data_IF_486821309293
#
_entry.id   IF_486821309293
#
_cell.length_a   1.000
_cell.length_b   1.000
_cell.length_c   1.000
_cell.angle_alpha   90.00
_cell.angle_beta   90.00
_cell.angle_gamma   90.00
#
_symmetry.space_group_name_H-M   'P 1'
#
loop_
_entity.id
_entity.type
_entity.pdbx_description
1 polymer ?
#
# COMPACT_ATOMS: atom_id res chain seq x y z
N UNK A 1 54.02 12.13 39.67
CA UNK A 1 52.60 12.71 39.71
C UNK A 1 52.22 12.70 37.77
N UNK A 2 52.91 12.37 36.99
CA UNK A 2 53.08 12.44 35.88
C UNK A 2 51.75 11.37 35.14
N UNK A 3 52.01 10.08 35.71
CA UNK A 3 51.18 8.76 35.72
C UNK A 3 49.95 8.73 35.80
N UNK A 4 48.87 9.40 37.15
CA UNK A 4 47.66 9.20 37.45
C UNK A 4 46.70 10.40 36.30
N UNK A 5 47.23 11.37 36.17
CA UNK A 5 46.97 12.30 34.87
C UNK A 5 46.60 11.52 33.15
N UNK A 6 48.11 11.12 32.82
CA UNK A 6 47.07 10.35 31.84
C UNK A 6 46.57 9.34 31.93
N UNK A 7 46.02 7.72 33.11
CA UNK A 7 45.78 7.64 33.58
C UNK A 7 43.93 8.20 33.44
N UNK A 8 43.93 9.47 34.34
CA UNK A 8 42.91 10.16 33.81
C UNK A 8 42.21 10.25 32.75
N UNK A 9 42.91 10.94 31.94
CA UNK A 9 42.65 11.22 30.23
C UNK A 9 42.20 10.17 29.64
N UNK A 10 43.02 8.50 29.85
CA UNK A 10 42.69 7.74 28.85
C UNK A 10 40.99 7.44 29.84
N UNK A 11 40.98 7.34 31.02
CA UNK A 11 39.25 7.01 31.25
C UNK A 11 38.23 8.07 30.48
N UNK A 12 38.36 9.46 30.56
CA UNK A 12 37.74 10.18 29.86
C UNK A 12 38.09 10.33 28.45
N UNK A 13 38.85 9.71 27.69
CA UNK A 13 38.61 9.63 25.95
C UNK A 13 37.46 8.18 25.88
N UNK A 14 37.80 7.63 26.62
CA UNK A 14 37.13 6.02 27.01
C UNK A 14 35.62 6.69 26.81
N UNK A 15 35.04 6.81 27.84
CA UNK A 15 33.85 7.46 28.21
C UNK A 15 33.50 8.32 26.87
N UNK A 16 34.05 9.12 26.41
CA UNK A 16 33.76 10.11 25.27
C UNK A 16 33.37 8.75 23.36
N UNK A 17 34.10 8.24 23.84
CA UNK A 17 34.09 6.91 23.07
C UNK A 17 32.95 6.47 22.56
N UNK A 18 32.62 5.77 24.17
CA UNK A 18 31.37 5.12 24.35
C UNK A 18 29.69 6.10 23.48
N UNK A 19 30.03 7.37 24.91
CA UNK A 19 29.23 8.29 24.67
C UNK A 19 28.65 8.58 22.73
N UNK A 20 29.94 8.68 22.07
CA UNK A 20 29.84 8.99 20.39
C UNK A 20 29.29 8.12 19.98
N UNK A 21 29.55 6.32 20.41
CA UNK A 21 29.40 5.38 19.76
C UNK A 21 27.41 5.44 20.06
N UNK A 22 27.08 5.64 21.02
CA UNK A 22 25.77 5.91 21.12
C UNK A 22 25.03 6.77 20.35
N UNK A 23 25.29 7.92 20.07
CA UNK A 23 25.16 9.05 19.33
C UNK A 23 24.92 8.42 18.31
N UNK A 24 26.07 7.72 17.12
CA UNK A 24 26.06 7.16 16.20
C UNK A 24 25.08 6.16 15.90
N UNK A 25 24.96 5.36 16.87
CA UNK A 25 24.02 4.28 16.75
C UNK A 25 22.26 5.07 16.84
N UNK A 26 22.21 5.85 17.38
CA UNK A 26 20.89 6.77 17.34
C UNK A 26 20.77 7.34 16.37
N UNK A 27 21.94 8.10 15.83
CA UNK A 27 21.69 8.56 14.33
C UNK A 27 21.72 7.70 13.35
N UNK A 28 22.29 6.37 13.48
CA UNK A 28 21.43 5.29 12.33
C UNK A 28 20.28 5.03 12.06
N UNK A 29 19.84 4.82 13.20
CA UNK A 29 18.57 4.24 13.63
C UNK A 29 17.56 5.34 13.27
N UNK A 30 17.82 6.45 13.43
CA UNK A 30 16.97 8.20 13.43
C UNK A 30 16.73 7.95 11.38
N UNK A 31 18.41 7.60 10.58
CA UNK A 31 18.26 7.97 9.50
C UNK A 31 17.80 6.52 8.56
N UNK A 32 17.47 5.16 9.31
CA UNK A 32 16.57 4.21 8.65
C UNK A 32 15.29 4.26 8.32
N UNK A 33 14.32 5.54 9.78
CA UNK A 33 13.61 5.55 9.84
C UNK A 33 13.37 6.72 8.85
N UNK A 34 13.77 7.89 8.77
CA UNK A 34 13.80 8.93 7.59
C UNK A 34 13.80 8.10 6.04
N UNK A 35 14.98 7.13 5.68
CA UNK A 35 14.81 6.26 4.30
C UNK A 35 13.62 5.82 4.57
N UNK A 36 12.95 4.74 5.78
CA UNK A 36 11.83 4.40 5.18
C UNK A 36 10.28 5.21 4.84
N UNK A 37 10.39 6.47 5.89
CA UNK A 37 9.37 7.46 5.88
C UNK A 37 9.73 8.12 4.09
N UNK A 38 10.59 8.81 3.73
CA UNK A 38 11.39 8.83 2.46
C UNK A 38 11.04 8.06 1.53
N UNK A 39 10.72 7.02 1.31
CA UNK A 39 10.77 5.82 0.65
C UNK A 39 9.14 5.90 0.57
N UNK A 40 8.03 5.60 1.24
CA UNK A 40 7.30 5.55 1.53
C UNK A 40 6.06 7.20 0.74
N UNK A 41 7.41 7.69 1.07
CA UNK A 41 6.50 9.34 0.64
C UNK A 41 6.72 9.92 -1.12
N UNK A 42 8.24 9.24 -1.57
CA UNK A 42 8.92 8.91 -2.92
C UNK A 42 7.86 7.95 -3.75
N UNK A 43 7.51 6.82 -3.21
CA UNK A 43 6.63 6.53 -4.38
C UNK A 43 5.70 6.71 -4.14
N UNK A 44 4.73 8.10 -4.01
CA UNK A 44 4.04 9.13 -4.49
C UNK A 44 4.76 10.09 -5.58
N UNK A 45 5.90 10.24 -5.65
CA UNK A 45 6.59 11.44 -6.28
C UNK A 45 7.93 10.59 -7.01
N UNK A 46 7.65 9.63 -8.62
CA UNK A 46 8.33 9.40 -9.68
C UNK A 46 10.04 9.16 -9.35
N UNK A 47 10.42 9.05 -8.00
CA UNK A 47 12.27 9.39 -8.38
C UNK A 47 12.74 7.85 -8.21
N UNK A 48 12.11 7.15 -7.95
CA UNK A 48 12.81 5.93 -8.00
C UNK A 48 12.12 4.47 -8.20
N UNK A 49 11.80 4.18 -9.93
CA UNK A 49 11.04 3.20 -10.43
C UNK A 49 11.39 1.25 -10.15
N UNK A 50 12.75 1.64 -9.22
CA UNK A 50 13.27 0.09 -8.52
C UNK A 50 13.09 0.07 -7.13
N UNK A 51 12.48 1.38 -6.59
CA UNK A 51 12.20 0.92 -4.93
C UNK A 51 11.25 -0.15 -4.98
N UNK A 52 11.22 -0.66 -3.57
CA UNK A 52 10.13 -2.00 -3.22
C UNK A 52 8.79 -1.50 -3.03
N UNK A 53 8.45 -0.40 -2.83
CA UNK A 53 6.98 -0.20 -2.92
C UNK A 53 6.44 0.35 -4.52
N UNK A 54 7.38 0.86 -5.84
CA UNK A 54 6.92 0.52 -7.00
C UNK A 54 6.73 -0.72 -7.70
N UNK A 55 8.07 -1.96 -6.93
CA UNK A 55 7.76 -3.06 -7.34
C UNK A 55 6.71 -3.93 -6.77
N UNK A 56 6.12 -3.49 -5.94
CA UNK A 56 5.43 -4.21 -5.14
C UNK A 56 3.82 -3.71 -5.75
N UNK A 57 3.68 -1.82 -5.94
CA UNK A 57 2.28 -1.98 -7.03
C UNK A 57 2.56 -2.19 -8.34
N UNK A 58 3.31 -2.46 -8.89
CA UNK A 58 3.65 -3.40 -10.04
C UNK A 58 3.09 -4.42 -10.05
N UNK A 59 3.46 -5.41 -9.16
CA UNK A 59 3.54 -6.67 -8.63
C UNK A 59 1.37 -6.55 -8.65
N UNK A 60 1.13 -5.84 -7.48
CA UNK A 60 -0.27 -5.65 -7.52
C UNK A 60 -1.24 -5.47 -8.72
N UNK A 61 -0.88 -4.34 -9.71
CA UNK A 61 -1.04 -4.43 -10.63
C UNK A 61 -1.63 -5.45 -11.77
N UNK A 62 -0.16 -6.28 -11.68
CA UNK A 62 -0.33 -7.20 -12.75
C UNK A 62 -1.19 -8.54 -12.30
N UNK A 63 -1.54 -8.65 -11.35
CA UNK A 63 -2.43 -10.05 -10.33
C UNK A 63 -3.89 -9.70 -11.03
N UNK A 64 -4.40 -8.26 -11.57
CA UNK A 64 -5.63 -7.74 -11.89
C UNK A 64 -6.32 -8.81 -12.82
N UNK A 65 -7.21 -9.86 -12.88
CA UNK A 65 -8.08 -11.21 -12.96
C UNK A 65 -6.86 -12.31 -12.89
N UNK A 66 -5.74 -12.26 -12.37
CA UNK A 66 -4.77 -13.71 -12.28
C UNK A 66 -5.58 -14.26 -11.45
N UNK A 67 -5.04 -15.68 -11.75
CA UNK A 67 -5.66 -17.18 -10.84
C UNK A 67 -4.93 -16.91 -9.89
N UNK A 68 -3.15 -16.74 -10.38
CA UNK A 68 -2.10 -16.58 -9.11
C UNK A 68 -2.69 -15.84 -7.95
N UNK A 69 -2.70 -16.82 -6.68
CA UNK A 69 -3.16 -16.12 -5.37
C UNK A 69 -4.06 -15.63 -4.93
N UNK A 70 -5.27 -15.73 -6.18
CA UNK A 70 -6.55 -15.74 -6.00
C UNK A 70 -6.70 -16.66 -4.67
N UNK A 71 -8.14 -15.84 -4.38
CA UNK A 71 -8.83 -16.29 -2.97
C UNK A 71 -10.14 -15.82 -2.88
N UNK A 72 -10.57 -15.18 -3.72
CA UNK A 72 -11.94 -14.73 -3.83
C UNK A 72 -12.52 -14.92 -5.81
N UNK A 73 -13.81 -14.62 -5.89
CA UNK A 73 -14.20 -14.54 -7.19
C UNK A 73 -15.18 -14.04 -7.59
N UNK A 74 -14.78 -12.71 -8.02
CA UNK A 74 -15.62 -11.55 -8.25
C UNK A 74 -16.82 -11.56 -9.86
N UNK A 75 -18.43 -11.64 -9.20
CA UNK A 75 -19.15 -12.37 -9.90
C UNK A 75 -19.58 -10.45 -10.72
N UNK A 76 -19.54 -9.79 -11.99
CA UNK A 76 -19.69 -9.47 -12.54
C UNK A 76 -21.26 -9.25 -13.22
N UNK A 77 -21.81 -8.95 -13.97
CA UNK A 77 -22.86 -8.54 -15.03
C UNK A 77 -22.37 -9.46 -15.89
N UNK A 78 -22.73 -10.81 -16.31
CA UNK A 78 -22.10 -11.94 -17.13
C UNK A 78 -21.01 -12.24 -16.79
N UNK A 79 -20.43 -11.96 -16.55
CA UNK A 79 -18.62 -12.39 -16.23
C UNK A 79 -18.34 -12.72 -14.62
N UNK A 80 -17.15 -13.53 -14.45
CA UNK A 80 -16.44 -13.22 -13.20
C UNK A 80 -14.59 -12.98 -13.55
N UNK A 81 -14.67 -12.36 -12.25
CA UNK A 81 -12.96 -12.27 -12.03
C UNK A 81 -12.36 -12.60 -11.29
N UNK A 82 -11.06 -13.33 -11.12
CA UNK A 82 -10.24 -13.63 -10.50
C UNK A 82 -9.63 -12.21 -9.34
N UNK A 83 -9.90 -12.64 -7.88
CA UNK A 83 -9.86 -11.57 -6.77
C UNK A 83 -9.16 -12.02 -5.96
N UNK A 84 -8.40 -10.68 -5.15
CA UNK A 84 -7.66 -11.20 -4.02
C UNK A 84 -7.87 -10.14 -3.07
N UNK A 85 -8.32 -11.12 -1.23
CA UNK A 85 -8.94 -10.44 -0.50
C UNK A 85 -8.12 -9.47 0.11
N UNK A 86 -6.89 -9.63 0.34
CA UNK A 86 -5.67 -8.98 0.87
C UNK A 86 -6.08 -7.49 -0.18
N UNK A 87 -6.04 -7.43 -1.59
CA UNK A 87 -5.99 -5.98 -2.17
C UNK A 87 -7.56 -5.25 -1.84
N UNK A 88 -8.73 -5.54 -1.54
CA UNK A 88 -9.96 -5.55 -1.72
C UNK A 88 -9.55 -4.74 -0.13
N UNK A 89 -9.40 -5.87 0.96
CA UNK A 89 -9.31 -5.02 2.01
C UNK A 89 -8.63 -3.87 2.57
N UNK A 90 -7.13 -3.72 1.41
CA UNK A 90 -6.54 -2.61 1.67
C UNK A 90 -7.16 -1.70 1.07
N UNK A 91 -8.28 -1.36 0.50
CA UNK A 91 -9.19 -0.30 -0.51
C UNK A 91 -10.24 0.17 0.66
N UNK A 92 -10.51 -0.73 1.21
CA UNK A 92 -11.74 -0.83 2.04
C UNK A 92 -12.34 -1.75 3.13
N UNK A 93 -12.38 -1.03 4.67
CA UNK A 93 -12.83 -1.94 5.77
C UNK A 93 -13.98 -2.68 5.23
N UNK A 94 -15.06 -2.34 4.46
CA UNK A 94 -16.15 -3.35 3.97
C UNK A 94 -15.73 -4.82 3.29
N UNK A 95 -14.55 -4.51 2.42
CA UNK A 95 -14.07 -6.01 2.17
C UNK A 95 -12.75 -6.56 3.00
N UNK A 96 -13.20 -5.68 4.03
CA UNK A 96 -12.29 -6.87 5.19
C UNK A 96 -13.02 -8.35 5.44
N UNK A 97 -12.40 -9.23 6.00
CA UNK A 97 -12.88 -10.26 6.42
C UNK A 97 -14.20 -10.59 7.42
N UNK A 98 -13.76 -9.31 8.55
CA UNK A 98 -15.29 -9.36 8.87
C UNK A 98 -16.70 -8.96 8.66
N UNK A 99 -16.04 -8.29 7.25
CA UNK A 99 -17.24 -7.37 6.64
C UNK A 99 -17.61 -8.82 5.57
N UNK A 100 -16.94 -9.20 4.82
CA UNK A 100 -17.01 -9.73 3.75
C UNK A 100 -17.02 -11.44 4.15
N UNK A 101 -16.55 -11.86 5.16
CA UNK A 101 -16.78 -13.23 6.02
C UNK A 101 -16.14 -13.96 5.05
N UNK A 102 -16.27 -15.84 5.20
CA UNK A 102 -15.89 -16.56 4.63
C UNK A 102 -16.21 -16.58 2.69
N UNK A 103 -17.01 -15.52 2.21
CA UNK A 103 -18.22 -15.23 1.62
C UNK A 103 -17.39 -15.80 0.57
N UNK A 104 -17.37 -17.18 -0.98
CA UNK A 104 -15.74 -17.68 -1.90
C UNK A 104 -16.34 -16.44 -2.79
N UNK A 105 -17.19 -15.75 -3.12
CA UNK A 105 -17.66 -14.84 -3.83
C UNK A 105 -17.88 -13.49 -3.45
N UNK A 106 -17.44 -12.26 -4.18
CA UNK A 106 -17.99 -11.14 -4.10
C UNK A 106 -19.01 -10.82 -5.23
N UNK A 107 -20.44 -10.59 -5.08
CA UNK A 107 -21.06 -10.15 -5.90
C UNK A 107 -21.56 -9.00 -6.42
N UNK A 108 -21.48 -8.38 -7.70
CA UNK A 108 -21.17 -7.48 -8.33
C UNK A 108 -22.00 -6.86 -9.61
N UNK A 109 -22.77 -8.50 -9.80
CA UNK A 109 -23.88 -8.42 -10.42
C UNK A 109 -25.09 -7.70 -10.89
N UNK A 110 -25.29 -6.94 -9.80
CA UNK A 110 -25.99 -5.93 -9.66
C UNK A 110 -25.54 -4.37 -10.35
N UNK A 111 -24.75 -4.40 -10.68
CA UNK A 111 -23.87 -3.24 -11.50
C UNK A 111 -23.35 -3.58 -12.67
N UNK A 112 -23.78 -2.49 -13.39
CA UNK A 112 -23.13 -2.68 -15.14
C UNK A 112 -21.78 -3.17 -15.19
N UNK A 113 -22.07 -3.91 -15.84
CA UNK A 113 -20.82 -4.80 -16.34
C UNK A 113 -19.05 -3.62 -16.68
N UNK A 114 -19.31 -2.57 -17.23
CA UNK A 114 -18.18 -2.11 -17.33
C UNK A 114 -18.14 -0.87 -15.93
N UNK A 115 -18.73 -0.35 -15.52
CA UNK A 115 -19.19 0.19 -13.79
C UNK A 115 -18.04 -0.81 -13.30
N UNK A 116 -18.46 -2.25 -13.05
CA UNK A 116 -18.26 -3.09 -12.46
C UNK A 116 -16.64 -3.62 -12.70
N UNK A 117 -16.21 -3.94 -14.00
CA UNK A 117 -14.83 -4.19 -14.76
C UNK A 117 -13.72 -2.73 -14.13
N UNK A 118 -14.13 -1.24 -14.46
CA UNK A 118 -13.58 -0.66 -14.26
C UNK A 118 -13.25 -0.23 -12.83
N UNK A 119 -14.03 -0.68 -11.83
CA UNK A 119 -14.10 -0.29 -10.46
C UNK A 119 -12.85 -1.25 -9.84
N UNK A 120 -13.17 -2.60 -10.72
CA UNK A 120 -12.03 -4.03 -9.95
C UNK A 120 -10.67 -3.25 -10.42
N UNK A 121 -10.83 -2.71 -11.80
CA UNK A 121 -9.31 -2.36 -11.89
C UNK A 121 -8.91 -1.41 -12.02
N UNK A 122 -9.36 -0.14 -11.15
CA UNK A 122 -8.87 0.77 -10.47
C UNK A 122 -8.44 -0.20 -9.23
N UNK A 123 -9.04 -0.82 -8.35
CA UNK A 123 -8.34 -1.26 -6.92
C UNK A 123 -7.14 -1.95 -7.12
N UNK A 124 -7.06 -2.47 -8.48
CA UNK A 124 -5.33 -3.15 -8.63
C UNK A 124 -4.37 -1.97 -9.30
N UNK A 125 -4.74 -1.04 -10.20
CA UNK A 125 -3.90 -0.03 -10.65
C UNK A 125 -4.16 1.47 -10.55
N UNK A 126 -5.26 1.61 -9.56
CA UNK A 126 -5.33 3.28 -9.11
C UNK A 126 -5.83 4.16 -10.60
N UNK A 127 -5.81 3.43 -11.94
CA UNK A 127 -6.24 3.84 -12.94
C UNK A 127 -7.94 3.77 -13.00
N UNK A 128 -8.54 5.18 -13.87
CA UNK A 128 -9.47 5.08 -14.34
C UNK A 128 -9.35 5.66 -15.59
N UNK A 129 -9.96 4.71 -16.62
CA UNK A 129 -10.16 5.25 -17.99
C UNK A 129 -10.57 6.42 -18.34
N UNK A 130 -10.03 7.26 -19.11
CA UNK A 130 -10.59 9.01 -19.69
C UNK A 130 -11.41 8.84 -20.42
N UNK A 131 -12.18 8.26 -20.91
CA UNK A 131 -13.22 8.42 -21.85
C UNK A 131 -14.70 7.58 -21.27
N UNK A 132 -15.15 8.59 -20.33
CA UNK A 132 -16.42 7.89 -19.68
C UNK A 132 -17.61 9.01 -19.47
N UNK A 133 -18.76 7.96 -20.04
CA UNK A 133 -20.52 9.17 -20.17
C UNK A 133 -20.77 9.66 -18.63
N UNK A 134 -21.09 10.58 -18.34
CA UNK A 134 -21.79 11.01 -17.11
C UNK A 134 -22.53 9.60 -16.46
N UNK A 135 -23.29 8.81 -17.58
CA UNK A 135 -24.05 7.87 -16.43
C UNK A 135 -23.46 6.79 -16.22
N UNK A 136 -21.78 6.31 -16.74
CA UNK A 136 -21.03 5.61 -15.98
C UNK A 136 -20.73 6.00 -14.81
N UNK A 137 -19.99 7.05 -14.78
CA UNK A 137 -19.05 7.65 -13.71
C UNK A 137 -20.16 8.18 -12.80
N UNK A 138 -21.60 8.47 -12.26
CA UNK A 138 -22.30 8.67 -11.43
C UNK A 138 -22.57 7.17 -11.08
N UNK A 139 -22.68 6.33 -11.55
CA UNK A 139 -22.90 4.58 -11.67
C UNK A 139 -22.00 4.01 -10.72
N UNK A 140 -20.43 4.63 -11.07
CA UNK A 140 -18.92 4.16 -10.70
C UNK A 140 -19.35 4.87 -9.20
N UNK A 141 -19.18 6.07 -9.09
CA UNK A 141 -19.50 7.18 -7.79
C UNK A 141 -20.53 6.42 -6.71
N UNK A 142 -21.72 5.87 -7.30
CA UNK A 142 -22.62 5.31 -6.64
C UNK A 142 -22.30 4.19 -5.58
N UNK A 143 -21.11 3.41 -6.77
CA UNK A 143 -20.76 1.96 -5.97
C UNK A 143 -19.90 2.43 -5.46
N UNK A 144 -18.86 3.24 -5.31
CA UNK A 144 -17.54 3.22 -4.79
C UNK A 144 -18.06 4.01 -3.27
N UNK A 145 -19.17 4.61 -3.30
CA UNK A 145 -20.12 5.25 -1.81
C UNK A 145 -20.52 3.99 -1.25
N UNK A 146 -21.35 3.31 -2.18
CA UNK A 146 -21.37 2.09 -1.49
C UNK A 146 -20.52 1.03 -0.55
N UNK A 147 -18.96 0.99 -1.54
CA UNK A 147 -18.11 -0.08 -0.60
C UNK A 147 -16.86 1.31 0.09
N UNK A 148 -17.62 2.64 0.19
CA UNK A 148 -16.82 3.59 0.79
C UNK A 148 -15.32 3.75 0.73
N UNK A 149 -15.45 3.57 -0.72
CA UNK A 149 -14.08 3.47 -1.35
C UNK A 149 -13.38 5.40 -1.70
N UNK A 150 -13.06 5.40 -0.33
CA UNK A 150 -13.23 7.20 -0.27
C UNK A 150 -11.79 7.98 -1.41
N UNK A 151 -10.67 7.54 -1.74
CA UNK A 151 -9.65 7.40 -2.83
C UNK A 151 -10.56 7.79 -4.12
N UNK A 152 -11.62 7.21 -4.56
CA UNK A 152 -12.45 7.35 -5.67
C UNK A 152 -13.67 8.17 -5.52
N UNK A 153 -14.19 8.42 -4.06
CA UNK A 153 -15.01 10.00 -4.13
C UNK A 153 -14.80 11.13 -3.82
N UNK A 154 -13.32 11.15 -3.16
CA UNK A 154 -12.40 12.60 -2.67
C UNK A 154 -11.46 12.96 -3.83
#
# INVERSE_FOLDING_TARGET
MSNSDNQSEVVKLQQHLVLLREEYVKLQQRHKTLERNFNVLNSTTKLDQNSFVCRLLKIVADLFNRELYSDITIKLDGETLYGHRFILAARSLKWEPQELGDAPDLNLSDIPYDVGFQLIKWVYSDEIAEKQNEDFLLNLMTTAKRFELKELID
#
